data_IF_794301060614
#
_entry.id   IF_794301060614
#
_cell.length_a   1.000
_cell.length_b   1.000
_cell.length_c   1.000
_cell.angle_alpha   90.00
_cell.angle_beta   90.00
_cell.angle_gamma   90.00
#
_symmetry.space_group_name_H-M   'P 1'
#
loop_
_entity.id
_entity.type
_entity.pdbx_description
1 polymer ?
#
# COMPACT_ATOMS: atom_id res chain seq x y z
N UNK A 1 27.23 0.46 48.95
CA UNK A 1 25.52 -0.67 48.93
C UNK A 1 24.67 0.56 47.83
N UNK A 2 23.89 1.61 48.54
CA UNK A 2 23.20 2.31 47.89
C UNK A 2 23.22 2.58 46.69
N UNK A 3 24.48 2.95 46.46
CA UNK A 3 25.00 3.73 44.96
C UNK A 3 24.44 2.26 43.78
N UNK A 4 24.71 1.09 44.16
CA UNK A 4 24.97 0.11 43.32
C UNK A 4 23.01 -0.48 43.14
N UNK A 5 22.33 0.21 44.35
CA UNK A 5 20.98 -0.19 44.29
C UNK A 5 20.18 0.90 43.45
N UNK A 6 20.37 2.09 43.48
CA UNK A 6 20.51 2.74 42.34
C UNK A 6 20.67 3.07 40.91
N UNK A 7 21.75 2.27 40.67
CA UNK A 7 22.06 2.26 39.28
C UNK A 7 21.31 1.18 39.04
N UNK A 8 20.95 0.11 39.31
CA UNK A 8 20.49 -1.09 38.96
C UNK A 8 18.94 -0.58 38.70
N UNK A 9 18.09 -0.19 39.70
CA UNK A 9 16.96 0.41 39.27
C UNK A 9 17.34 1.50 38.43
N UNK A 10 17.78 2.21 38.14
CA UNK A 10 17.79 3.45 36.74
C UNK A 10 18.05 2.40 35.42
N UNK A 11 18.37 1.33 35.51
CA UNK A 11 19.32 0.67 34.48
C UNK A 11 17.87 -0.30 33.72
N UNK A 12 17.26 -0.59 34.71
CA UNK A 12 15.70 -1.96 34.99
C UNK A 12 14.46 -0.64 34.52
N UNK A 13 14.61 0.66 34.65
CA UNK A 13 13.67 1.68 34.55
C UNK A 13 13.66 2.12 33.17
N UNK A 14 15.02 2.27 32.59
CA UNK A 14 15.41 2.39 31.09
C UNK A 14 15.19 1.25 30.13
N UNK A 15 15.43 0.10 30.49
CA UNK A 15 15.16 -1.08 29.66
C UNK A 15 13.62 -1.22 29.36
N UNK A 16 12.71 -0.64 30.76
CA UNK A 16 11.06 -1.19 30.62
C UNK A 16 10.53 0.36 29.53
N UNK A 17 11.22 1.59 29.90
CA UNK A 17 10.52 2.78 29.07
C UNK A 17 11.08 2.01 27.59
N UNK A 18 12.25 1.78 26.90
CA UNK A 18 12.55 1.02 25.89
C UNK A 18 11.73 0.26 25.15
N UNK A 19 11.24 -0.75 25.87
CA UNK A 19 10.47 -2.17 25.62
C UNK A 19 8.83 -1.58 25.72
N UNK A 20 8.79 -0.55 26.56
CA UNK A 20 7.11 -0.31 26.01
C UNK A 20 7.04 0.66 24.67
N UNK A 21 8.26 1.79 24.66
CA UNK A 21 8.52 2.64 23.13
C UNK A 21 8.49 1.99 22.20
N UNK A 22 8.94 0.51 21.95
CA UNK A 22 8.83 -0.45 20.66
C UNK A 22 7.59 -1.05 20.75
N UNK A 23 7.21 -1.38 22.20
CA UNK A 23 5.56 -2.22 21.78
C UNK A 23 4.54 -1.50 21.54
N UNK A 24 4.73 0.02 21.36
CA UNK A 24 3.75 1.16 21.07
C UNK A 24 3.93 1.60 19.60
N UNK A 25 5.46 1.90 19.14
CA UNK A 25 5.47 1.94 17.78
C UNK A 25 5.25 0.53 16.84
N UNK A 26 5.06 -0.69 17.29
CA UNK A 26 4.57 -2.21 17.06
C UNK A 26 3.14 -2.11 16.46
N UNK A 27 2.54 -1.70 18.06
CA UNK A 27 0.97 -1.70 18.20
C UNK A 27 0.52 -0.41 17.17
N UNK A 28 0.95 0.56 17.06
CA UNK A 28 1.08 1.71 16.06
C UNK A 28 0.94 1.32 14.66
N UNK A 29 1.97 0.69 14.29
CA UNK A 29 2.24 0.10 12.50
C UNK A 29 0.62 -1.03 12.80
N UNK A 30 0.67 -1.92 13.24
CA UNK A 30 -0.31 -2.93 12.99
C UNK A 30 -1.35 -2.44 13.18
N UNK A 31 -2.17 -1.55 14.18
CA UNK A 31 -3.13 -1.18 14.00
C UNK A 31 -3.63 0.04 12.09
N UNK A 32 -2.47 1.05 12.39
CA UNK A 32 -2.82 1.96 10.86
C UNK A 32 -2.90 -0.06 9.92
N UNK A 33 -2.26 -0.93 9.37
CA UNK A 33 -2.11 -1.69 8.73
C UNK A 33 -3.55 -2.22 8.97
N UNK A 34 -4.12 -2.59 9.79
CA UNK A 34 -5.24 -3.40 9.38
C UNK A 34 -6.81 -2.31 9.16
N UNK A 35 -6.55 -1.25 9.75
CA UNK A 35 -7.82 -0.48 9.36
C UNK A 35 -7.77 0.11 7.69
N UNK A 36 -6.58 -0.39 6.81
CA UNK A 36 -6.65 0.14 5.57
C UNK A 36 -7.07 -1.19 5.08
N UNK A 37 -7.00 -2.76 5.13
CA UNK A 37 -7.29 -3.82 4.77
C UNK A 37 -8.87 -4.02 4.06
N UNK A 38 -9.51 -3.16 4.68
CA UNK A 38 -10.76 -3.24 4.68
C UNK A 38 -11.82 -2.19 3.56
N UNK A 39 -10.90 -1.15 3.44
CA UNK A 39 -11.05 -0.55 2.24
C UNK A 39 -11.34 -1.26 0.75
N UNK A 40 -12.43 -1.62 0.01
CA UNK A 40 -12.75 -2.26 -0.75
C UNK A 40 -13.22 -1.19 -2.10
N UNK A 41 -12.47 -0.72 -2.85
CA UNK A 41 -13.09 0.37 -3.65
C UNK A 41 -13.11 0.22 -5.02
N UNK A 42 -13.26 0.79 -6.25
CA UNK A 42 -13.82 0.79 -7.84
C UNK A 42 -12.68 1.36 -8.64
N UNK A 43 -11.65 0.37 -9.24
CA UNK A 43 -10.58 0.88 -9.72
C UNK A 43 -10.37 1.31 -11.40
N UNK A 44 -11.33 0.44 -12.05
CA UNK A 44 -10.87 0.35 -13.35
C UNK A 44 -12.34 0.40 -14.39
N UNK A 45 -12.53 0.81 -15.51
CA UNK A 45 -13.85 0.97 -16.05
C UNK A 45 -14.00 -0.19 -16.68
N UNK A 46 -15.64 -0.08 -17.20
CA UNK A 46 -16.23 -1.76 -17.12
C UNK A 46 -15.16 -2.71 -18.43
N UNK A 47 -14.80 -4.12 -18.39
CA UNK A 47 -14.04 -4.69 -19.41
C UNK A 47 -13.62 -6.02 -18.54
N UNK A 48 -13.44 -6.99 -20.02
CA UNK A 48 -12.89 -7.71 -19.91
C UNK A 48 -10.98 -7.83 -19.57
N UNK A 49 -10.53 -8.36 -18.55
CA UNK A 49 -9.14 -8.14 -18.26
C UNK A 49 -8.33 -9.57 -18.22
N UNK A 50 -6.92 -10.01 -18.61
CA UNK A 50 -6.44 -11.25 -18.56
C UNK A 50 -5.88 -11.06 -17.33
N UNK A 51 -4.93 -10.01 -16.99
CA UNK A 51 -4.58 -9.67 -15.63
C UNK A 51 -4.56 -8.43 -15.47
N UNK A 52 -4.61 -8.09 -14.44
CA UNK A 52 -4.52 -6.16 -13.78
C UNK A 52 -3.46 -6.57 -12.93
N UNK A 53 -2.35 -5.64 -12.83
CA UNK A 53 -1.16 -5.10 -11.81
C UNK A 53 -1.52 -3.92 -11.23
N UNK A 54 -0.98 -4.09 -10.32
CA UNK A 54 -1.11 -2.94 -9.40
C UNK A 54 -0.13 -2.32 -8.45
N UNK A 55 0.81 -1.77 -9.02
CA UNK A 55 2.43 -1.36 -8.05
C UNK A 55 1.88 0.41 -7.67
N UNK A 56 3.01 -0.22 -6.15
CA UNK A 56 3.21 1.36 -5.68
C UNK A 56 4.26 2.30 -6.45
N UNK A 57 4.12 3.71 -6.71
CA UNK A 57 4.97 4.63 -7.44
C UNK A 57 6.52 4.14 -6.79
N UNK A 58 6.75 3.94 -5.46
CA UNK A 58 7.72 3.10 -4.72
C UNK A 58 8.35 1.62 -4.87
N UNK A 59 7.30 1.23 -5.63
CA UNK A 59 7.86 0.26 -5.71
C UNK A 59 7.17 -1.11 -5.08
N UNK A 60 7.11 -1.04 -4.06
CA UNK A 60 6.73 -1.66 -2.94
C UNK A 60 6.18 -2.59 -2.91
N UNK A 61 4.63 -2.12 -3.07
CA UNK A 61 3.89 -2.67 -3.24
C UNK A 61 3.37 -3.24 -4.22
N UNK A 62 3.45 -4.71 -4.94
CA UNK A 62 2.86 -5.42 -6.31
C UNK A 62 1.77 -6.40 -5.81
N UNK A 63 0.96 -5.66 -6.54
CA UNK A 63 -0.57 -6.96 -6.38
C UNK A 63 -1.00 -7.21 -7.50
N UNK A 64 -1.18 -8.47 -8.03
CA UNK A 64 -1.36 -9.19 -9.05
C UNK A 64 -2.56 -9.84 -9.17
N UNK A 65 -3.93 -9.52 -9.86
CA UNK A 65 -4.33 -9.90 -10.23
C UNK A 65 -4.77 -10.71 -11.39
N UNK A 66 -4.70 -12.19 -11.67
CA UNK A 66 -5.14 -13.13 -12.68
C UNK A 66 -6.75 -13.91 -13.05
N UNK A 67 -6.37 -13.75 -14.36
CA UNK A 67 -8.02 -14.07 -15.04
C UNK A 67 -9.40 -13.15 -14.09
N UNK A 68 -8.96 -11.99 -14.26
CA UNK A 68 -10.62 -11.15 -14.37
C UNK A 68 -11.11 -10.52 -15.34
N UNK A 69 -12.07 -11.72 -15.49
CA UNK A 69 -13.15 -12.03 -16.82
C UNK A 69 -14.44 -11.82 -15.87
N UNK A 70 -14.63 -10.82 -16.90
CA UNK A 70 -16.67 -10.49 -16.74
C UNK A 70 -16.14 -9.81 -15.18
N UNK A 71 -15.23 -9.23 -14.85
CA UNK A 71 -15.44 -8.23 -13.41
C UNK A 71 -15.76 -6.83 -14.14
N UNK A 72 -16.92 -6.59 -13.67
CA UNK A 72 -17.18 -4.79 -13.96
C UNK A 72 -16.49 -4.09 -12.82
N UNK A 73 -15.86 -4.40 -11.80
CA UNK A 73 -15.38 -3.69 -11.08
C UNK A 73 -14.27 -4.42 -10.77
N UNK A 74 -12.95 -4.21 -10.25
CA UNK A 74 -11.84 -4.48 -10.01
C UNK A 74 -11.65 -4.04 -8.03
N UNK A 75 -12.03 -4.71 -7.49
CA UNK A 75 -11.90 -4.41 -6.05
C UNK A 75 -10.13 -4.67 -5.79
N UNK A 76 -9.66 -3.98 -5.08
CA UNK A 76 -8.40 -3.67 -4.47
C UNK A 76 -8.61 -3.10 -2.67
N UNK A 77 -7.84 -4.03 -2.06
CA UNK A 77 -7.95 -3.60 -0.28
C UNK A 77 -6.78 -3.35 0.50
N UNK A 78 -6.46 -2.59 1.39
CA UNK A 78 -5.39 -2.43 2.16
C UNK A 78 -4.02 -1.17 1.24
N UNK A 79 -4.67 -0.43 0.11
CA UNK A 79 -4.07 0.24 0.02
C UNK A 79 -2.98 1.48 0.67
N UNK A 80 -1.87 1.68 0.61
CA UNK A 80 -1.55 2.73 2.22
C UNK A 80 -1.72 3.90 1.51
N UNK A 81 -1.68 4.55 2.70
CA UNK A 81 -2.17 5.83 2.89
C UNK A 81 -1.31 7.51 2.07
N UNK A 82 -2.02 8.05 1.36
CA UNK A 82 -1.19 9.26 0.84
C UNK A 82 0.44 8.32 -0.01
N UNK A 83 -0.32 7.68 -1.20
CA UNK A 83 0.45 6.78 -1.93
C UNK A 83 0.21 6.45 -3.20
N UNK A 84 0.87 6.64 -4.12
CA UNK A 84 0.04 6.68 -5.81
C UNK A 84 0.11 5.40 -6.21
N UNK A 85 -0.87 4.74 -6.73
CA UNK A 85 -0.61 3.88 -7.13
C UNK A 85 -0.72 3.68 -8.77
N UNK A 86 0.02 2.79 -9.62
CA UNK A 86 -0.08 2.59 -10.85
C UNK A 86 -0.84 1.82 -11.25
N UNK A 87 -1.76 1.30 -11.89
CA UNK A 87 -2.63 -0.01 -12.51
C UNK A 87 -2.28 -0.18 -13.82
N UNK A 88 -1.76 -1.12 -14.15
CA UNK A 88 -1.84 -1.62 -15.56
C UNK A 88 -2.50 -3.16 -15.85
N UNK A 89 -2.85 -2.58 -16.86
CA UNK A 89 -3.62 -4.17 -17.25
C UNK A 89 -2.52 -5.11 -18.72
N UNK A 90 -3.00 -5.82 -18.65
CA UNK A 90 -2.52 -6.86 -19.75
C UNK A 90 -3.53 -7.44 -20.60
N UNK A 91 -4.16 -7.21 -21.78
CA UNK A 91 -4.92 -8.23 -22.96
C UNK A 91 -6.08 -8.11 -21.58
N UNK A 92 -6.80 -8.39 -22.87
CA UNK A 92 -8.83 -8.65 -22.88
C UNK A 92 -9.12 -8.26 -24.32
N UNK A 93 -10.47 -7.69 -23.89
CA UNK A 93 -11.17 -7.00 -24.83
C UNK A 93 -10.92 -5.11 -24.87
N UNK A 94 -10.36 -4.99 -24.00
CA UNK A 94 -9.64 -3.42 -24.12
C UNK A 94 -8.50 -3.70 -24.14
N UNK A 95 -7.37 -3.09 -25.18
CA UNK A 95 -6.09 -3.04 -25.65
C UNK A 95 -5.74 -1.86 -24.03
N UNK A 96 -4.19 -2.17 -24.11
CA UNK A 96 -3.01 -2.43 -22.68
C UNK A 96 -4.26 -1.03 -22.12
N UNK A 97 -4.35 -1.49 -20.81
CA UNK A 97 -4.69 0.05 -20.09
C UNK A 97 -3.92 0.25 -18.75
N UNK A 98 -3.32 1.92 -18.61
CA UNK A 98 -2.35 2.34 -17.81
C UNK A 98 -2.73 3.33 -17.22
N UNK A 99 -3.06 3.92 -15.93
CA UNK A 99 -3.99 4.55 -15.20
C UNK A 99 -2.94 4.99 -13.80
N UNK A 100 -3.04 6.17 -13.20
CA UNK A 100 -1.82 6.51 -11.93
C UNK A 100 -3.02 7.18 -11.05
N UNK A 101 -3.38 6.43 -9.93
CA UNK A 101 -4.23 7.27 -8.56
C UNK A 101 -3.95 7.51 -7.37
N UNK A 102 -3.91 8.91 -6.40
CA UNK A 102 -3.22 8.96 -5.71
C UNK A 102 -4.45 8.50 -4.75
N UNK A 103 -4.03 7.76 -3.33
CA UNK A 103 -4.43 7.52 -2.37
C UNK A 103 -4.91 8.97 -1.10
N UNK A 104 -5.60 9.03 -0.46
CA UNK A 104 -5.92 10.17 0.59
C UNK A 104 -4.96 9.23 1.91
N UNK A 105 -5.32 9.92 3.09
CA UNK A 105 -5.13 9.69 4.34
C UNK A 105 -5.52 8.55 4.92
N UNK A 106 -6.33 8.06 4.18
CA UNK A 106 -7.47 6.57 4.28
C UNK A 106 -6.76 6.02 3.33
N UNK A 107 -6.07 5.53 2.80
CA UNK A 107 -5.85 4.61 1.53
C UNK A 107 -6.89 4.26 0.69
N UNK A 108 -7.67 5.62 0.89
CA UNK A 108 -9.17 5.50 -0.37
C UNK A 108 -8.35 6.35 -1.66
N UNK A 109 -8.79 6.14 -2.68
CA UNK A 109 -8.61 6.89 -4.31
C UNK A 109 -9.06 7.07 -4.10
N UNK A 110 -8.88 8.64 -4.50
CA UNK A 110 -9.44 10.67 -4.11
C UNK A 110 -9.29 10.94 -5.51
N UNK A 111 -8.23 10.88 -6.22
CA UNK A 111 -7.91 11.51 -7.67
C UNK A 111 -6.87 10.47 -8.56
N UNK A 112 -7.08 10.51 -9.89
CA UNK A 112 -6.90 9.76 -10.85
C UNK A 112 -5.53 11.07 -11.15
N UNK A 113 -4.21 10.68 -11.40
CA UNK A 113 -3.45 11.29 -11.95
C UNK A 113 -2.86 11.30 -13.18
N UNK A 114 -2.02 11.91 -13.75
CA UNK A 114 -1.32 11.79 -15.17
C UNK A 114 -0.24 10.94 -15.18
N UNK A 115 -0.14 10.15 -16.61
CA UNK A 115 1.02 9.00 -16.46
C UNK A 115 2.18 9.42 -16.61
N UNK A 116 2.27 10.17 -16.84
CA UNK A 116 3.83 10.94 -16.68
C UNK A 116 4.89 11.40 -15.28
N UNK A 117 3.62 11.29 -14.47
CA UNK A 117 4.28 10.86 -12.76
C UNK A 117 4.77 9.69 -12.67
N UNK A 118 4.46 8.55 -13.44
CA UNK A 118 5.18 7.33 -13.59
C UNK A 118 6.51 7.41 -13.71
N UNK A 119 7.67 6.80 -12.77
CA UNK A 119 8.83 7.24 -12.81
C UNK A 119 9.71 6.10 -13.87
N UNK A 120 10.54 6.42 -14.31
CA UNK A 120 10.84 5.76 -15.74
C UNK A 120 11.33 4.00 -15.47
N UNK A 121 11.98 3.88 -13.98
CA UNK A 121 11.86 2.98 -13.71
C UNK A 121 10.20 1.50 -13.81
N UNK A 122 9.57 2.36 -13.52
CA UNK A 122 8.13 1.70 -13.83
C UNK A 122 7.25 1.44 -14.83
N UNK A 123 8.02 2.55 -15.82
CA UNK A 123 7.10 2.73 -17.45
C UNK A 123 7.52 1.02 -18.05
N UNK A 124 8.02 0.90 -18.39
CA UNK A 124 8.34 -0.93 -18.60
C UNK A 124 7.33 -1.92 -18.51
N UNK A 125 6.99 -1.99 -17.68
CA UNK A 125 5.84 -2.49 -16.30
C UNK A 125 4.50 -1.55 -16.47
N UNK A 126 4.18 -0.39 -16.71
CA UNK A 126 3.47 -0.02 -16.14
C UNK A 126 2.63 0.74 -18.10
N UNK A 127 3.64 0.61 -19.11
CA UNK A 127 2.62 0.91 -20.45
C UNK A 127 2.71 -0.12 -21.55
N UNK A 128 1.65 -0.90 -21.82
CA UNK A 128 0.90 -1.93 -22.69
C UNK A 128 0.35 -1.51 -23.32
#
# INVERSE_FOLDING_TARGET
MLSIVKKMIRNNTSFYIFLIGALLMLSCTHSNRFRYDFISQKLIPEGTFKRIRIISIDGKDDIIKNKCYDSLYIYVRGLRPNMVYVISNNGGDRKGYTSCFETNSEGKIYKELDVSIIPDSLKEWAIY
#
